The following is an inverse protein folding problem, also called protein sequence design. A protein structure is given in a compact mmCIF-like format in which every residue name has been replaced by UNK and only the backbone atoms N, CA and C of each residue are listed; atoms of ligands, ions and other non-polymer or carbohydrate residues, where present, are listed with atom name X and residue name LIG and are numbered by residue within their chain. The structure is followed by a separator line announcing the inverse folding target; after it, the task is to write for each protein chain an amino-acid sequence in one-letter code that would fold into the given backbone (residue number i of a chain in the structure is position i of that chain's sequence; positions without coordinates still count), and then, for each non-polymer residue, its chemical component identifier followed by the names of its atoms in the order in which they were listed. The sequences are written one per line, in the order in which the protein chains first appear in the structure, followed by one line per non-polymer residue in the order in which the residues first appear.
data_IF_010441571196
#
_entry.id   IF_010441571196
#
_cell.length_a   1.000
_cell.length_b   1.000
_cell.length_c   1.000
_cell.angle_alpha   90.00
_cell.angle_beta   90.00
_cell.angle_gamma   90.00
#
_symmetry.space_group_name_H-M   'P 1'
#
loop_
_entity.id
_entity.type
_entity.pdbx_description
1 polymer ?
#
# COMPACT_ATOMS: atom_id res chain seq x y z
N UNK A 1 -12.17 -4.27 9.04
CA UNK A 1 -10.63 -3.50 8.39
C UNK A 1 -10.92 -3.73 6.97
N UNK A 2 -11.25 -2.15 6.01
CA UNK A 2 -11.59 -1.73 4.83
C UNK A 2 -10.31 -1.25 4.50
N UNK A 3 -9.62 -1.50 3.33
CA UNK A 3 -8.69 -0.20 2.55
C UNK A 3 -9.67 0.50 1.90
N UNK A 4 -9.57 1.90 2.27
CA UNK A 4 -10.41 2.79 1.77
C UNK A 4 -10.71 2.94 0.33
N UNK A 5 -11.18 3.65 -0.46
CA UNK A 5 -11.32 3.23 -1.75
C UNK A 5 -10.35 4.18 -2.11
N UNK A 6 -10.09 5.10 -1.81
CA UNK A 6 -8.98 5.67 -2.34
C UNK A 6 -7.03 5.70 -1.79
N UNK A 7 -7.20 4.33 -0.91
CA UNK A 7 -5.56 3.40 -1.02
C UNK A 7 -5.98 2.70 -2.19
N UNK A 8 -7.19 2.10 -2.86
CA UNK A 8 -7.91 0.83 -3.84
C UNK A 8 -7.32 1.39 -4.95
N UNK A 9 -8.07 2.63 -5.09
CA UNK A 9 -7.81 3.47 -6.49
C UNK A 9 -6.41 4.21 -7.23
N UNK A 10 -5.56 4.52 -6.22
CA UNK A 10 -4.20 4.96 -5.99
C UNK A 10 -3.69 3.76 -6.46
N UNK A 11 -3.48 2.54 -6.15
CA UNK A 11 -2.70 1.70 -6.30
C UNK A 11 -3.30 0.79 -7.99
N UNK A 12 -4.34 0.69 -7.82
CA UNK A 12 -4.84 0.17 -9.39
C UNK A 12 -4.30 1.60 -10.43
N UNK A 13 -4.91 2.86 -10.35
CA UNK A 13 -3.97 3.38 -10.96
C UNK A 13 -2.52 3.78 -11.29
N UNK A 14 -1.84 3.48 -10.13
CA UNK A 14 -0.72 2.74 -10.29
C UNK A 14 0.17 2.18 -11.06
N UNK A 15 -0.84 0.74 -10.92
CA UNK A 15 -0.88 -0.61 -11.48
C UNK A 15 -0.62 -0.21 -13.09
N UNK A 16 -2.14 0.15 -13.68
CA UNK A 16 -2.28 0.85 -15.01
C UNK A 16 -1.02 1.99 -15.28
N UNK A 17 -0.61 2.98 -14.97
CA UNK A 17 0.31 3.93 -15.29
C UNK A 17 1.60 3.29 -15.84
N UNK A 18 2.11 1.92 -14.99
CA UNK A 18 3.40 1.45 -14.74
C UNK A 18 2.90 0.18 -16.16
N UNK A 19 2.05 -0.47 -16.79
CA UNK A 19 1.96 -1.17 -17.47
C UNK A 19 1.78 -0.81 -18.68
N UNK A 20 0.98 0.63 -18.87
CA UNK A 20 0.92 0.88 -20.12
C UNK A 20 1.81 2.30 -20.58
N UNK A 21 3.00 2.90 -19.19
CA UNK A 21 3.74 3.68 -19.74
C UNK A 21 4.64 3.07 -21.20
N UNK A 22 5.23 2.05 -21.06
CA UNK A 22 6.25 1.65 -22.14
C UNK A 22 7.54 2.93 -22.52
N UNK A 23 7.75 3.21 -21.15
CA UNK A 23 9.14 4.50 -21.73
C UNK A 23 8.02 5.68 -21.53
N UNK A 24 7.17 6.41 -22.58
CA UNK A 24 6.15 7.43 -22.58
C UNK A 24 5.01 7.79 -21.37
N UNK A 25 4.93 9.07 -21.29
CA UNK A 25 3.57 9.50 -20.58
C UNK A 25 2.56 8.78 -20.70
N UNK A 26 1.60 9.10 -19.67
CA UNK A 26 0.09 8.41 -19.66
C UNK A 26 -0.63 9.28 -19.49
N UNK A 27 -1.86 9.53 -20.43
CA UNK A 27 -2.66 10.77 -20.19
C UNK A 27 -3.73 10.24 -18.64
N UNK A 28 -3.84 11.14 -17.97
CA UNK A 28 -5.03 10.23 -16.59
C UNK A 28 -6.35 10.33 -17.03
N UNK A 29 -7.07 10.53 -18.25
CA UNK A 29 -8.18 10.19 -19.28
C UNK A 29 -8.30 8.94 -19.64
N UNK A 30 -7.40 8.63 -20.18
CA UNK A 30 -6.90 7.22 -20.52
C UNK A 30 -7.14 5.82 -19.86
N UNK A 31 -6.43 6.09 -17.98
CA UNK A 31 -6.31 5.72 -17.05
C UNK A 31 -7.51 5.32 -16.55
N UNK A 32 -8.85 6.89 -16.63
CA UNK A 32 -9.87 6.49 -15.71
C UNK A 32 -10.83 5.93 -16.64
N UNK A 33 -10.98 5.64 -18.11
CA UNK A 33 -11.56 5.63 -19.01
C UNK A 33 -11.17 3.37 -18.79
N UNK A 34 -9.91 2.96 -18.87
CA UNK A 34 -9.70 1.89 -18.63
C UNK A 34 -9.80 1.29 -17.21
N UNK A 35 -9.60 2.05 -16.20
CA UNK A 35 -10.24 1.39 -14.56
C UNK A 35 -11.28 2.22 -14.52
N UNK A 36 -12.48 3.06 -14.90
CA UNK A 36 -13.38 3.50 -14.88
C UNK A 36 -13.80 3.82 -13.24
N UNK A 37 -12.71 4.93 -13.35
CA UNK A 37 -12.64 6.21 -11.97
C UNK A 37 -12.18 7.27 -13.02
N UNK A 38 -13.61 8.37 -11.86
CA UNK A 38 -13.41 9.75 -12.68
C UNK A 38 -12.31 10.30 -12.60
N UNK A 39 -12.24 11.06 -14.06
CA UNK A 39 -10.89 12.07 -14.17
C UNK A 39 -10.67 12.68 -13.09
N UNK A 40 -11.94 13.51 -12.50
CA UNK A 40 -11.41 14.67 -11.51
C UNK A 40 -11.09 13.92 -10.22
N UNK A 41 -11.56 12.76 -10.02
CA UNK A 41 -11.11 11.68 -8.69
C UNK A 41 -9.09 11.30 -8.85
N UNK A 42 -9.52 11.08 -10.60
CA UNK A 42 -7.81 10.51 -10.62
C UNK A 42 -6.90 11.54 -10.72
N UNK A 43 -7.38 12.91 -10.71
CA UNK A 43 -6.41 14.32 -11.03
C UNK A 43 -6.27 14.63 -9.18
N UNK A 44 -6.73 14.66 -8.18
CA UNK A 44 -6.67 14.28 -6.78
C UNK A 44 -5.86 13.58 -6.54
N UNK A 45 -5.89 12.52 -6.70
CA UNK A 45 -4.81 11.28 -6.50
C UNK A 45 -3.19 11.65 -7.12
N UNK A 46 -3.02 11.48 -8.11
CA UNK A 46 -2.22 11.93 -8.98
C UNK A 46 -1.47 13.27 -8.25
N UNK A 47 -1.94 14.47 -7.80
CA UNK A 47 -1.96 15.51 -7.53
C UNK A 47 -1.35 15.05 -5.75
N UNK A 48 -1.59 14.55 -5.43
CA UNK A 48 -0.64 13.86 -3.96
C UNK A 48 0.27 12.49 -4.68
N UNK A 49 0.25 11.59 -5.43
CA UNK A 49 1.25 11.11 -5.61
C UNK A 49 2.48 11.92 -6.16
N UNK A 50 2.16 13.13 -7.09
CA UNK A 50 3.01 13.74 -7.31
C UNK A 50 3.82 14.29 -6.21
N UNK A 51 3.12 14.99 -5.25
CA UNK A 51 3.62 15.77 -4.33
C UNK A 51 4.47 14.66 -3.27
N UNK A 52 4.15 13.30 -3.23
CA UNK A 52 4.91 12.16 -2.68
C UNK A 52 6.39 11.61 -3.46
N UNK A 53 5.89 12.35 -4.50
CA UNK A 53 7.55 12.11 -5.38
C UNK A 53 7.25 10.93 -6.18
N UNK A 54 6.46 10.06 -6.23
CA UNK A 54 5.97 8.61 -6.73
C UNK A 54 5.55 8.89 -8.73
N UNK A 55 5.24 10.19 -9.10
CA UNK A 55 5.04 10.21 -9.99
C UNK A 55 5.88 11.54 -10.71
N UNK A 56 5.84 11.95 -11.96
CA UNK A 56 6.49 13.07 -12.83
C UNK A 56 5.24 13.60 -13.84
N UNK A 57 4.72 14.31 -13.77
CA UNK A 57 3.69 15.09 -14.77
C UNK A 57 4.76 15.91 -16.43
N UNK A 58 4.39 15.12 -17.33
CA UNK A 58 4.61 15.63 -18.21
C UNK A 58 3.81 16.93 -19.00
N UNK A 59 4.14 17.94 -19.27
CA UNK A 59 3.35 19.28 -20.43
C UNK A 59 3.41 18.99 -21.47
N UNK A 60 2.75 19.08 -22.30
CA UNK A 60 2.11 19.41 -23.98
C UNK A 60 1.22 18.37 -24.70
N UNK A 61 1.36 18.06 -26.00
CA UNK A 61 1.13 17.33 -26.92
C UNK A 61 1.76 15.99 -26.47
N UNK A 62 0.95 14.66 -25.86
CA UNK A 62 1.16 13.64 -25.76
C UNK A 62 2.03 13.41 -24.55
N UNK A 63 1.38 14.84 -23.32
CA UNK A 63 1.54 15.02 -22.17
C UNK A 63 1.27 13.97 -20.83
N UNK A 64 1.20 13.82 -19.94
CA UNK A 64 0.28 12.95 -18.98
C UNK A 64 1.20 12.77 -17.45
N UNK A 65 1.37 11.30 -17.04
CA UNK A 65 1.95 11.16 -16.32
C UNK A 65 2.93 10.03 -16.35
N UNK A 66 4.08 9.99 -15.98
CA UNK A 66 5.41 8.89 -15.55
C UNK A 66 5.42 8.37 -14.33
N UNK A 67 6.12 7.16 -13.82
CA UNK A 67 6.73 6.69 -12.78
C UNK A 67 7.80 8.05 -12.51
N UNK A 68 8.02 8.14 -10.92
CA UNK A 68 9.10 8.82 -10.64
C UNK A 68 10.69 7.97 -10.52
N UNK A 69 10.18 6.90 -10.23
CA UNK A 69 11.45 5.61 -10.15
C UNK A 69 10.93 4.05 -10.75
N UNK A 70 11.56 3.56 -11.31
CA UNK A 70 11.01 1.98 -12.17
C UNK A 70 10.02 1.24 -11.05
N UNK A 71 9.07 0.47 -11.88
CA UNK A 71 8.13 -0.18 -10.82
C UNK A 71 8.46 -1.21 -9.65
N UNK A 72 9.92 -1.71 -9.86
CA UNK A 72 10.23 -2.37 -8.81
C UNK A 72 10.61 -1.74 -7.67
N UNK A 73 10.77 -0.38 -7.64
CA UNK A 73 11.15 0.61 -6.74
C UNK A 73 10.05 1.39 -5.98
N UNK A 74 8.88 1.37 -7.13
CA UNK A 74 7.96 1.62 -6.05
C UNK A 74 6.62 0.59 -5.20
N UNK A 75 6.63 0.60 -4.10
CA UNK A 75 6.40 -0.15 -3.38
C UNK A 75 5.28 -0.13 -2.82
N UNK A 76 3.94 -0.58 -2.65
CA UNK A 76 2.54 -0.32 -2.60
C UNK A 76 2.13 0.28 -0.93
N UNK A 77 2.77 0.34 -0.57
CA UNK A 77 3.22 1.04 0.94
C UNK A 77 3.31 2.78 0.50
N UNK A 78 3.93 2.83 -0.12
CA UNK A 78 4.26 4.15 -0.63
C UNK A 78 3.07 4.81 -1.33
N UNK A 79 2.70 4.16 -2.23
CA UNK A 79 1.65 4.88 -2.97
C UNK A 79 0.55 5.03 -2.11
N UNK A 80 -0.12 4.04 -1.01
CA UNK A 80 -1.38 4.04 -0.16
C UNK A 80 -0.70 4.99 0.47
N UNK A 81 0.13 5.58 1.38
CA UNK A 81 0.40 6.36 2.05
C UNK A 81 1.07 7.93 1.71
N UNK A 82 1.04 7.75 -0.01
CA UNK A 82 0.90 9.22 -0.28
C UNK A 82 0.07 10.06 -0.56
N UNK A 83 -1.36 9.16 -0.85
CA UNK A 83 -2.62 9.74 -0.77
C UNK A 83 -3.50 9.69 0.44
N UNK A 84 -2.72 9.72 1.54
CA UNK A 84 -3.28 10.40 2.98
C UNK A 84 -4.32 9.04 3.01
N UNK A 85 -3.77 8.07 3.24
CA UNK A 85 -4.52 6.77 3.58
C UNK A 85 -3.65 5.91 4.39
N UNK A 86 -4.10 6.05 5.64
CA UNK A 86 -2.94 5.31 6.92
C UNK A 86 -3.32 3.93 6.80
N UNK A 87 -2.20 2.87 7.10
CA UNK A 87 -2.08 1.66 6.93
C UNK A 87 -1.93 0.88 8.08
N UNK A 88 -3.53 0.88 8.26
CA UNK A 88 -3.76 0.81 9.94
C UNK A 88 -4.83 -0.65 10.15
N UNK A 89 -4.72 -1.48 11.22
CA UNK A 89 -5.86 -2.74 11.18
C UNK A 89 -7.33 -1.65 11.85
N UNK A 90 -6.85 -0.93 12.96
CA UNK A 90 -7.71 -0.47 13.67
C UNK A 90 -7.21 0.58 14.21
N UNK A 91 -7.94 1.61 14.65
CA UNK A 91 -7.57 2.88 15.75
C UNK A 91 -6.75 2.49 16.92
N UNK A 92 -6.71 1.13 17.30
CA UNK A 92 -6.09 1.45 18.29
C UNK A 92 -4.42 1.75 18.47
N UNK A 93 -3.67 1.46 17.11
CA UNK A 93 -2.77 2.57 16.67
C UNK A 93 -2.35 4.18 16.65
N UNK A 94 -3.95 4.47 16.42
CA UNK A 94 -3.43 5.71 16.38
C UNK A 94 -3.43 6.80 17.51
N UNK A 95 -3.75 6.39 18.51
CA UNK A 95 -3.07 7.19 19.75
C UNK A 95 -1.68 6.71 20.59
N UNK A 96 -0.97 6.02 19.61
CA UNK A 96 0.87 6.38 20.30
C UNK A 96 0.73 5.97 21.18
N UNK A 97 1.84 6.07 22.22
CA UNK A 97 1.98 5.64 23.87
C UNK A 97 0.46 6.08 24.75
N UNK A 98 -0.46 6.55 24.54
CA UNK A 98 -1.93 6.83 25.03
C UNK A 98 -2.79 5.52 24.44
N UNK A 99 -3.14 4.93 25.10
CA UNK A 99 -4.23 3.54 25.38
C UNK A 99 -5.17 4.19 24.52
N UNK A 100 -6.00 3.14 24.26
CA UNK A 100 -7.39 3.13 23.40
C UNK A 100 -8.55 3.13 24.40
N UNK A 101 -8.27 3.38 25.41
CA UNK A 101 -9.54 3.56 26.67
C UNK A 101 -9.49 5.09 26.80
N UNK A 102 -10.99 5.21 27.66
CA UNK A 102 -10.78 6.81 28.24
C UNK A 102 -10.26 7.38 29.17
N UNK A 103 -9.59 6.07 29.91
CA UNK A 103 -8.54 6.27 31.23
C UNK A 103 -6.62 6.22 30.72
N UNK A 104 -6.83 6.05 28.90
CA UNK A 104 -5.52 5.92 28.38
C UNK A 104 -4.63 4.83 28.86
N UNK A 105 -5.38 3.88 29.60
CA UNK A 105 -5.05 2.35 29.48
C UNK A 105 -5.25 1.68 28.05
N UNK A 106 -4.01 0.69 27.80
CA UNK A 106 -4.39 -0.22 26.43
C UNK A 106 -5.30 -1.10 26.73
N UNK A 107 -6.14 -1.88 25.95
CA UNK A 107 -6.98 -2.53 25.84
C UNK A 107 -6.47 -3.68 26.17
N UNK A 108 -7.10 -5.03 26.27
CA UNK A 108 -6.18 -6.55 26.59
C UNK A 108 -6.05 -6.92 25.08
N UNK A 109 -6.53 -6.47 24.15
CA UNK A 109 -5.91 -6.76 22.60
C UNK A 109 -5.57 -5.55 21.36
N UNK A 110 -4.89 -4.50 22.64
CA UNK A 110 -3.84 -3.23 21.96
C UNK A 110 -2.95 -3.97 21.23
N UNK A 111 -2.29 -4.83 21.80
CA UNK A 111 -0.89 -5.39 21.37
C UNK A 111 -1.20 -6.29 19.69
N UNK A 112 -2.47 -7.14 19.98
CA UNK A 112 -2.71 -8.19 18.89
C UNK A 112 -3.38 -7.02 17.60
N UNK A 113 -3.55 -5.94 17.95
CA UNK A 113 -4.13 -4.93 16.53
C UNK A 113 -2.55 -4.22 16.30
N UNK A 114 -2.21 -3.92 17.32
CA UNK A 114 -0.99 -3.07 16.78
C UNK A 114 0.04 -4.12 16.17
N UNK A 115 0.26 -5.10 16.37
CA UNK A 115 1.09 -6.31 15.48
C UNK A 115 0.47 -6.70 14.43
N UNK A 116 -1.02 -6.62 14.26
CA UNK A 116 -1.36 -6.85 12.61
C UNK A 116 -1.53 -5.84 11.55
N UNK A 117 -1.31 -4.30 12.76
CA UNK A 117 -1.41 -2.86 11.81
C UNK A 117 0.06 -3.53 11.30
N UNK A 118 1.12 -3.79 12.32
CA UNK A 118 2.54 -3.55 11.32
C UNK A 118 2.86 -4.92 10.24
N UNK A 119 2.23 -5.82 10.75
CA UNK A 119 2.79 -7.04 9.61
C UNK A 119 2.33 -6.34 8.50
N UNK A 120 0.50 -5.76 8.37
CA UNK A 120 0.01 -5.13 6.90
C UNK A 120 0.97 -4.27 6.74
N UNK A 121 1.51 -3.20 7.53
CA UNK A 121 2.47 -2.48 6.68
C UNK A 121 3.99 -3.38 6.11
N UNK A 122 4.78 -4.22 7.05
CA UNK A 122 5.79 -4.59 6.36
C UNK A 122 5.52 -5.04 4.84
N UNK A 123 4.18 -6.36 4.77
CA UNK A 123 3.52 -6.79 3.83
C UNK A 123 3.77 -5.83 2.67
N UNK A 124 3.10 -4.99 2.89
CA UNK A 124 2.71 -3.61 1.56
C UNK A 124 4.03 -3.03 1.46
N UNK A 125 4.95 -2.83 2.40
CA UNK A 125 6.55 -2.40 1.95
C UNK A 125 7.13 -3.37 1.11
N UNK A 126 6.94 -4.44 1.23
CA UNK A 126 7.96 -5.34 0.66
C UNK A 126 7.20 -5.81 -1.04
N UNK A 127 5.98 -5.70 -1.39
CA UNK A 127 5.65 -5.76 -2.55
C UNK A 127 6.09 -4.00 -3.73
N UNK A 128 6.15 -4.45 -5.09
CA UNK A 128 6.17 -3.65 -5.55
C UNK A 128 5.24 -3.51 -6.70
N UNK A 129 5.41 -2.51 -7.66
CA UNK A 129 4.46 -2.21 -8.84
C UNK A 129 4.62 -3.03 -9.47
N UNK A 130 5.88 -3.31 -9.80
CA UNK A 130 6.68 -4.63 -10.63
C UNK A 130 6.03 -6.30 -10.14
N UNK A 131 6.01 -6.59 -8.53
CA UNK A 131 5.85 -7.81 -8.17
C UNK A 131 4.42 -8.08 -8.60
N UNK A 132 3.14 -6.86 -8.41
CA UNK A 132 1.95 -6.68 -8.62
C UNK A 132 1.71 -7.20 -9.91
N UNK A 133 2.83 -6.70 -11.23
CA UNK A 133 2.51 -6.87 -12.43
C UNK A 133 2.80 -8.17 -13.35
N UNK A 134 3.62 -8.77 -12.43
CA UNK A 134 4.35 -10.16 -12.67
C UNK A 134 3.12 -11.05 -11.85
N UNK A 135 2.28 -10.75 -11.29
CA UNK A 135 1.87 -11.71 -10.30
C UNK A 135 2.69 -12.58 -9.57
N UNK A 136 3.86 -12.19 -8.77
CA UNK A 136 4.80 -12.80 -8.14
C UNK A 136 4.16 -12.55 -6.58
N UNK A 137 3.18 -12.41 -5.97
CA UNK A 137 2.55 -12.09 -4.67
C UNK A 137 2.45 -13.10 -4.15
N UNK A 138 1.84 -13.99 -4.69
CA UNK A 138 1.27 -15.36 -3.67
C UNK A 138 2.94 -16.67 -3.23
N UNK A 139 3.96 -15.92 -3.92
CA UNK A 139 5.09 -16.85 -3.55
C UNK A 139 5.61 -16.45 -2.48
N UNK A 140 5.55 -15.31 -1.99
CA UNK A 140 6.17 -14.42 -1.11
C UNK A 140 5.05 -14.94 0.51
N UNK A 141 3.61 -15.09 0.38
CA UNK A 141 3.34 -15.73 1.15
C UNK A 141 3.46 -17.19 1.93
N UNK A 142 3.94 -18.59 0.80
CA UNK A 142 4.41 -19.65 1.33
C UNK A 142 5.93 -19.50 2.00
N UNK A 143 6.67 -18.53 2.11
CA UNK A 143 7.87 -18.43 2.77
C UNK A 143 8.11 -17.87 4.18
N UNK A 144 6.48 -17.72 4.85
CA UNK A 144 6.61 -17.57 6.25
C UNK A 144 7.07 -19.02 6.88
N UNK A 145 8.35 -18.68 8.12
CA UNK A 145 8.62 -19.33 8.76
C UNK A 145 7.63 -20.52 9.38
N UNK A 146 7.60 -21.39 9.43
CA UNK A 146 6.67 -22.59 9.63
C UNK A 146 7.63 -22.33 11.86
N UNK A 147 6.37 -21.60 12.62
CA UNK A 147 6.77 -21.46 14.01
C UNK A 147 7.33 -22.89 14.57
N UNK A 148 8.67 -23.03 14.89
CA UNK A 148 8.98 -24.22 15.38
C UNK A 148 8.69 -24.53 16.81
N UNK A 149 7.37 -25.69 16.79
CA UNK A 149 7.02 -26.41 17.76
C UNK A 149 7.76 -26.75 18.70
N UNK A 150 7.91 -26.08 19.38
CA UNK A 150 8.69 -26.31 21.34
C UNK A 150 8.12 -27.43 21.64
N UNK A 151 7.96 -28.46 21.07
CA UNK A 151 7.30 -29.65 22.33
C UNK A 151 8.76 -30.16 22.70
N UNK A 152 9.01 -29.92 24.19
CA UNK A 152 9.90 -30.33 24.71
C UNK A 152 8.87 -30.22 26.58
N UNK A 153 8.31 -30.78 27.00
CA UNK A 153 7.83 -31.36 28.09
C UNK A 153 8.03 -33.16 28.16
N UNK A 154 9.38 -33.00 28.56
CA UNK A 154 10.14 -34.05 29.14
C UNK A 154 9.88 -34.67 30.76
N UNK A 155 9.46 -35.35 31.12
CA UNK A 155 9.35 -36.24 32.44
C UNK A 155 10.30 -35.88 33.28
N UNK A 156 10.08 -35.48 34.31
CA UNK A 156 10.62 -36.11 35.64
C UNK A 156 10.25 -36.56 36.52
N UNK A 157 10.09 -37.64 37.12
CA UNK A 157 10.26 -38.40 37.90
C UNK A 157 9.54 -38.18 39.68
#
# INVERSE_FOLDING_TARGET
MKLSTKGRYAVMAMTDLAANSHGNPVALADIATRQEISLSYLEQLFGKLRKGGLVKSVRGPGGGYRLAHGAAQTRIADIILAVDEPIKATRCTEMGASGCRADRSKCLTHDLWEELGNQIHVFLSSVSLHDVLERKITTRITEAPTAANNDSMAAAS
#
